data_IF_628104406630
#
_entry.id   IF_628104406630
#
_cell.length_a   1.000
_cell.length_b   1.000
_cell.length_c   1.000
_cell.angle_alpha   90.00
_cell.angle_beta   90.00
_cell.angle_gamma   90.00
#
_symmetry.space_group_name_H-M   'P 1'
#
loop_
_entity.id
_entity.type
_entity.pdbx_description
1 polymer ?
#
# COMPACT_ATOMS: atom_id res chain seq x y z
N UNK A 1 -5.56 15.69 -13.95
CA UNK A 1 -5.48 14.14 -12.59
C UNK A 1 -3.86 14.25 -12.38
N UNK A 2 -4.00 13.08 -11.21
CA UNK A 2 -2.39 13.59 -11.03
C UNK A 2 -1.80 12.17 -10.81
N UNK A 3 -1.30 12.13 -12.03
CA UNK A 3 -0.43 10.70 -12.47
C UNK A 3 0.51 10.37 -11.35
N UNK A 4 1.51 10.78 -10.47
CA UNK A 4 2.25 11.09 -9.44
C UNK A 4 0.94 10.14 -8.41
N UNK A 5 0.52 10.23 -8.01
CA UNK A 5 -0.68 9.94 -6.59
C UNK A 5 -0.99 8.56 -7.43
N UNK A 6 -1.54 8.56 -8.59
CA UNK A 6 -2.02 7.83 -9.27
C UNK A 6 -1.04 6.47 -9.37
N UNK A 7 -0.03 6.59 -9.83
CA UNK A 7 1.26 5.40 -10.58
C UNK A 7 1.31 5.06 -8.65
N UNK A 8 1.93 5.80 -7.48
CA UNK A 8 2.06 5.58 -6.19
C UNK A 8 0.74 4.44 -5.39
N UNK A 9 -0.30 5.02 -5.76
CA UNK A 9 -1.40 4.03 -5.63
C UNK A 9 -1.30 2.50 -6.06
N UNK A 10 -1.19 2.51 -8.11
CA UNK A 10 -0.81 1.57 -8.18
C UNK A 10 0.14 0.94 -7.27
N UNK A 11 1.36 1.20 -7.11
CA UNK A 11 2.42 0.50 -6.51
C UNK A 11 2.12 0.28 -5.16
N UNK A 12 1.52 0.76 -4.96
CA UNK A 12 1.30 0.12 -3.28
C UNK A 12 0.08 -0.69 -3.39
N UNK A 13 -1.08 -0.88 -3.94
CA UNK A 13 -2.11 -2.02 -3.96
C UNK A 13 -1.55 -2.96 -4.73
N UNK A 14 -0.29 -3.03 -5.80
CA UNK A 14 0.68 -3.83 -6.51
C UNK A 14 1.69 -4.39 -5.32
N UNK A 15 2.13 -3.54 -4.54
CA UNK A 15 3.26 -4.55 -3.57
C UNK A 15 3.45 -5.82 -2.62
N UNK A 16 4.06 -6.60 -3.12
CA UNK A 16 4.51 -8.09 -2.78
C UNK A 16 4.26 -8.33 -1.50
N UNK A 17 4.85 -7.68 -0.44
CA UNK A 17 4.65 -7.60 1.07
C UNK A 17 4.38 -6.30 1.70
N UNK A 18 4.46 -6.73 3.40
CA UNK A 18 3.87 -5.97 4.09
C UNK A 18 5.26 -4.82 4.29
N UNK A 19 6.30 -4.96 4.05
CA UNK A 19 7.12 -3.97 3.92
C UNK A 19 7.58 -2.98 2.55
N UNK A 20 7.03 -3.48 1.60
CA UNK A 20 7.10 -2.54 0.56
C UNK A 20 6.03 -2.15 0.51
N UNK A 21 4.58 -2.71 1.01
CA UNK A 21 3.86 -2.20 1.41
C UNK A 21 3.50 -0.44 2.00
N UNK A 22 4.28 -0.77 3.12
CA UNK A 22 4.52 -0.22 4.37
C UNK A 22 5.23 1.38 3.50
N UNK A 23 6.61 1.26 2.64
CA UNK A 23 7.16 1.97 2.02
C UNK A 23 6.18 2.85 0.83
N UNK A 24 5.48 2.22 0.00
CA UNK A 24 4.35 2.84 -0.55
C UNK A 24 3.82 3.51 -0.23
N UNK A 25 3.14 3.54 1.29
CA UNK A 25 2.15 3.47 1.77
C UNK A 25 2.50 5.06 2.39
N UNK A 26 4.10 5.31 2.44
CA UNK A 26 4.51 6.51 2.90
C UNK A 26 4.66 7.43 1.82
N UNK A 27 4.58 6.90 0.40
CA UNK A 27 5.09 7.51 -0.50
C UNK A 27 3.32 8.45 -1.25
N UNK A 28 2.25 7.48 -1.11
CA UNK A 28 1.00 7.70 -1.28
C UNK A 28 0.69 9.02 -0.34
N UNK A 29 0.61 8.58 1.25
CA UNK A 29 0.37 9.60 1.99
C UNK A 29 1.08 11.06 1.62
N UNK A 30 2.18 11.05 1.12
CA UNK A 30 3.23 12.75 0.56
C UNK A 30 2.70 13.20 0.17
N UNK A 31 2.57 12.43 -1.12
CA UNK A 31 2.25 12.48 -2.71
C UNK A 31 0.67 13.68 -2.23
N UNK A 32 -0.37 12.59 -1.56
CA UNK A 32 -1.70 12.86 -1.48
C UNK A 32 -1.68 14.33 -0.57
N UNK A 33 -1.36 14.75 0.89
CA UNK A 33 -0.57 15.82 1.49
C UNK A 33 -0.43 16.93 0.63
N UNK A 34 0.44 17.17 -0.07
CA UNK A 34 1.44 17.79 -1.23
C UNK A 34 -0.22 18.39 -2.49
N UNK A 35 -0.76 16.84 -2.70
CA UNK A 35 -2.53 17.55 -3.34
C UNK A 35 -3.42 17.96 -2.76
N UNK A 36 -3.43 18.11 -1.45
CA UNK A 36 -4.04 19.20 -0.75
C UNK A 36 -5.37 18.38 0.38
N UNK A 37 -5.30 16.97 0.40
CA UNK A 37 -6.20 16.10 0.90
C UNK A 37 -5.41 15.74 2.46
N UNK A 38 -6.31 16.38 3.37
CA UNK A 38 -6.13 16.40 4.67
C UNK A 38 -5.80 14.82 5.24
N UNK A 39 -4.17 14.65 5.35
CA UNK A 39 -3.46 13.06 6.07
C UNK A 39 -2.61 13.28 7.40
N UNK A 40 -2.76 14.76 8.09
CA UNK A 40 -1.44 15.11 8.47
C UNK A 40 -1.47 13.89 9.68
N UNK A 41 -3.07 13.45 10.22
CA UNK A 41 -2.47 12.43 11.74
C UNK A 41 -2.29 10.81 10.70
N UNK A 42 -2.76 10.37 9.60
CA UNK A 42 -2.25 9.36 9.10
C UNK A 42 -1.03 9.57 9.33
N UNK A 43 -0.10 10.34 8.58
CA UNK A 43 0.93 10.92 8.33
C UNK A 43 1.76 10.32 9.84
N UNK A 44 1.41 11.02 10.70
CA UNK A 44 1.95 11.14 12.42
C UNK A 44 1.44 9.38 12.56
N UNK A 45 0.36 8.72 12.62
CA UNK A 45 0.87 7.24 12.96
C UNK A 45 1.65 6.42 12.26
N UNK A 46 1.92 6.85 10.73
CA UNK A 46 2.64 6.51 10.23
C UNK A 46 3.76 6.88 10.51
N UNK A 47 4.38 7.66 11.10
CA UNK A 47 6.13 7.94 11.76
C UNK A 47 5.92 7.22 13.31
N UNK A 48 4.81 7.38 13.69
CA UNK A 48 4.79 6.15 14.85
C UNK A 48 4.88 4.87 14.41
N UNK A 49 4.23 4.20 13.68
CA UNK A 49 4.42 2.81 13.70
C UNK A 49 6.04 2.00 13.00
N UNK A 50 6.57 3.46 12.16
CA UNK A 50 8.03 3.17 11.32
C UNK A 50 8.73 3.02 12.60
N UNK A 51 8.47 3.89 13.64
CA UNK A 51 9.06 4.09 15.06
C UNK A 51 8.93 2.51 16.14
N UNK A 52 7.84 2.37 16.01
CA UNK A 52 7.33 1.11 16.28
C UNK A 52 8.11 -0.04 15.56
N UNK A 53 8.09 -0.52 14.30
CA UNK A 53 8.71 -1.35 13.70
C UNK A 53 10.35 -1.26 13.92
N UNK A 54 10.76 -0.50 13.80
CA UNK A 54 12.24 -0.26 14.51
C UNK A 54 12.72 -0.47 15.87
N UNK A 55 11.80 -0.14 16.73
CA UNK A 55 11.97 -0.44 18.29
C UNK A 55 12.01 -2.04 18.51
N UNK A 56 10.79 -2.69 17.32
CA UNK A 56 10.13 -4.19 17.74
C UNK A 56 11.43 -5.04 17.17
N UNK A 57 11.99 -4.17 15.47
CA UNK A 57 13.41 -5.08 15.21
C UNK A 57 14.21 -4.99 15.87
N UNK A 58 14.86 -4.25 17.07
CA UNK A 58 16.00 -4.29 17.54
C UNK A 58 15.89 -4.70 19.01
N UNK A 59 14.60 -4.62 19.99
CA UNK A 59 14.72 -4.86 20.77
C UNK A 59 14.12 -6.35 20.77
N UNK A 60 13.04 -6.86 20.57
CA UNK A 60 11.97 -8.10 20.49
C UNK A 60 12.20 -8.69 19.38
N UNK A 61 13.25 -8.93 19.07
CA UNK A 61 13.26 -9.76 17.65
C UNK A 61 12.86 -11.23 17.94
N UNK A 62 11.92 -11.82 17.52
CA UNK A 62 11.11 -13.23 17.59
C UNK A 62 9.76 -12.77 18.45
N UNK A 63 9.35 -11.86 19.08
CA UNK A 63 8.21 -11.69 19.73
C UNK A 63 7.07 -11.17 18.91
N UNK A 64 5.78 -12.66 18.97
CA UNK A 64 5.46 -12.25 17.98
C UNK A 64 3.89 -10.96 17.95
N UNK A 65 3.87 -10.53 19.06
CA UNK A 65 2.92 -9.66 19.51
C UNK A 65 3.05 -8.69 19.22
N UNK A 66 4.31 -7.62 19.02
CA UNK A 66 4.44 -6.52 18.69
C UNK A 66 4.34 -6.44 16.98
N UNK A 67 5.03 -7.42 16.77
CA UNK A 67 4.97 -7.81 14.82
C UNK A 67 2.85 -7.49 14.30
N UNK A 68 2.43 -8.50 15.43
CA UNK A 68 0.86 -8.35 15.14
C UNK A 68 0.41 -6.99 15.44
N UNK A 69 0.85 -6.49 16.49
CA UNK A 69 0.33 -4.93 16.53
C UNK A 69 1.01 -4.21 15.38
N UNK A 70 1.76 -3.76 15.35
CA UNK A 70 2.61 -2.99 13.84
C UNK A 70 1.78 -3.43 13.09
N UNK A 71 1.17 -4.57 12.46
CA UNK A 71 0.67 -5.47 11.16
C UNK A 71 -1.26 -4.35 11.22
N UNK A 72 -1.58 -4.45 12.34
CA UNK A 72 -2.95 -3.62 12.54
C UNK A 72 -2.63 -2.49 12.50
N UNK A 73 -1.66 -2.19 13.14
CA UNK A 73 -1.71 -0.42 13.14
C UNK A 73 -1.29 0.33 11.93
N UNK A 74 -0.33 -0.85 10.75
CA UNK A 74 -0.50 -0.34 9.24
C UNK A 74 -1.76 -0.57 8.77
N UNK A 75 -2.50 -2.08 8.96
CA UNK A 75 -4.20 -1.90 7.98
C UNK A 75 -5.22 -0.79 8.22
N UNK A 76 -5.00 -0.15 9.91
CA UNK A 76 -5.85 0.60 9.93
C UNK A 76 -5.51 2.26 9.40
N UNK A 77 -4.24 2.19 9.08
CA UNK A 77 -3.10 3.88 8.37
C UNK A 77 -3.89 3.53 7.12
N UNK A 78 -3.52 2.27 6.39
CA UNK A 78 -3.85 1.99 5.01
C UNK A 78 -5.10 2.43 4.65
N UNK A 79 -6.49 1.61 5.55
CA UNK A 79 -7.80 2.10 5.24
C UNK A 79 -8.41 3.29 5.35
N UNK A 80 -7.99 4.04 6.05
CA UNK A 80 -8.07 5.42 6.91
C UNK A 80 -7.52 6.25 5.71
N UNK A 81 -6.10 6.25 4.77
CA UNK A 81 -5.50 7.07 3.23
C UNK A 81 -6.70 6.39 2.46
N UNK A 82 -6.88 4.88 1.95
CA UNK A 82 -7.35 5.06 1.21
C UNK A 82 -8.95 5.41 1.05
N UNK A 83 -9.73 5.72 2.10
CA UNK A 83 -11.00 6.41 2.59
C UNK A 83 -10.76 7.60 2.13
N UNK A 84 -9.93 8.80 2.67
CA UNK A 84 -10.03 9.71 2.82
C UNK A 84 -9.66 10.33 1.14
N UNK A 85 -8.92 9.39 0.00
CA UNK A 85 -8.50 9.68 -1.37
C UNK A 85 -9.42 9.13 -1.73
N UNK A 86 -10.40 8.41 -1.35
CA UNK A 86 -11.79 7.73 -2.21
C UNK A 86 -12.78 9.56 -1.71
N UNK A 87 -12.56 9.67 -0.84
CA UNK A 87 -13.54 10.68 -0.62
C UNK A 87 -13.12 11.87 -1.59
N UNK A 88 -11.88 12.30 -1.23
CA UNK A 88 -11.54 13.90 -2.10
C UNK A 88 -10.93 13.08 -3.41
N UNK A 89 -10.59 12.57 -3.98
CA UNK A 89 -9.99 12.13 -4.96
C UNK A 89 -10.48 11.21 -5.74
N UNK A 90 -11.57 10.71 -5.99
CA UNK A 90 -12.46 9.24 -6.44
C UNK A 90 -11.54 8.79 -7.13
N UNK A 91 -11.52 9.70 -8.42
CA UNK A 91 -10.89 9.38 -9.32
C UNK A 91 -9.53 8.29 -9.49
N UNK A 92 -8.70 9.40 -9.18
CA UNK A 92 -7.63 8.82 -9.11
C UNK A 92 -7.77 7.18 -8.42
N UNK A 93 -7.96 6.74 -7.44
CA UNK A 93 -8.14 5.23 -6.29
C UNK A 93 -8.86 4.59 -7.77
N UNK A 94 -10.11 4.83 -8.24
CA UNK A 94 -10.77 4.45 -9.24
C UNK A 94 -9.86 3.91 -10.46
N UNK A 95 -8.99 4.45 -10.86
CA UNK A 95 -8.17 4.31 -12.22
C UNK A 95 -7.12 3.65 -11.49
N UNK A 96 -6.67 3.55 -10.29
CA UNK A 96 -5.44 2.83 -9.96
C UNK A 96 -5.84 1.71 -9.58
N UNK A 97 -7.00 1.12 -9.01
CA UNK A 97 -7.78 -0.28 -8.91
C UNK A 97 -7.81 -0.74 -9.87
N UNK A 98 -8.23 -0.29 -11.03
CA UNK A 98 -8.84 -0.64 -12.52
C UNK A 98 -7.56 -1.13 -13.33
N UNK A 99 -6.98 -0.47 -13.07
CA UNK A 99 -4.98 -0.72 -13.68
C UNK A 99 -4.68 -1.70 -12.91
N UNK A 100 -4.89 -2.06 -11.32
CA UNK A 100 -4.22 -3.25 -11.10
C UNK A 100 -4.94 -4.30 -11.45
N UNK A 101 -5.99 -4.08 -11.49
CA UNK A 101 -7.20 -5.42 -11.92
C UNK A 101 -6.91 -6.31 -13.33
N UNK A 102 -6.54 -4.89 -14.27
CA UNK A 102 -6.27 -5.05 -15.50
C UNK A 102 -4.62 -5.97 -15.26
N UNK A 103 -3.59 -5.63 -14.93
CA UNK A 103 -2.75 -5.84 -14.50
C UNK A 103 -2.22 -7.60 -13.83
N UNK A 104 -3.10 -8.23 -12.16
CA UNK A 104 -3.19 -8.96 -11.87
C UNK A 104 -3.92 -10.49 -13.49
N UNK A 105 -4.95 -9.43 -14.05
CA UNK A 105 -5.70 -10.46 -14.94
C UNK A 105 -4.70 -10.93 -16.23
N UNK A 106 -4.08 -9.77 -16.11
CA UNK A 106 -2.95 -10.04 -17.77
C UNK A 106 -1.98 -11.62 -17.23
N UNK A 107 -1.11 -10.92 -15.95
CA UNK A 107 -0.56 -11.73 -15.14
C UNK A 107 -0.84 -13.52 -15.22
N UNK A 108 -1.70 -13.84 -14.83
CA UNK A 108 -3.16 -14.70 -14.64
C UNK A 108 -3.13 -15.77 -15.66
N UNK A 109 -3.55 -14.69 -16.88
CA UNK A 109 -3.79 -15.45 -18.62
C UNK A 109 -1.63 -16.15 -18.59
N UNK A 110 -1.06 -15.03 -18.21
CA UNK A 110 0.33 -15.28 -18.56
C UNK A 110 0.86 -16.61 -18.23
N UNK A 111 0.53 -16.73 -16.95
CA UNK A 111 0.55 -17.77 -16.10
C UNK A 111 0.23 -19.17 -16.37
N UNK A 112 -1.05 -19.20 -17.07
CA UNK A 112 -1.58 -20.04 -17.45
C UNK A 112 -1.29 -20.88 -18.95
N UNK A 113 -0.85 -19.95 -19.69
CA UNK A 113 -0.72 -20.29 -21.02
C UNK A 113 1.20 -20.49 -21.01
N UNK A 114 1.83 -20.49 -20.01
CA UNK A 114 3.09 -20.75 -19.77
C UNK A 114 2.84 -22.86 -19.01
N UNK A 115 1.94 -22.30 -17.99
CA UNK A 115 1.75 -23.88 -17.47
C UNK A 115 1.11 -25.19 -18.54
N UNK A 116 0.64 -24.49 -19.51
CA UNK A 116 -0.39 -25.80 -20.74
C UNK A 116 1.15 -25.73 -21.98
N UNK A 117 1.69 -24.63 -22.14
CA UNK A 117 3.02 -25.20 -23.17
C UNK A 117 4.51 -25.56 -22.28
N UNK A 118 4.51 -26.29 -21.23
CA UNK A 118 5.34 -26.68 -20.37
C UNK A 118 4.85 -28.33 -20.09
N UNK A 119 3.54 -28.37 -19.96
CA UNK A 119 2.98 -29.95 -20.30
C UNK A 119 2.52 -30.51 -21.83
N UNK A 120 3.24 -29.93 -22.39
CA UNK A 120 2.94 -30.36 -24.32
C UNK A 120 4.31 -31.17 -24.94
#
# INVERSE_FOLDING_TARGET
MSEPLKNNLIGFLLAPTEEFKLLKLGDVISLALAEGIDLEQEKQDYLDLMELRALGKQYLKGSPKWFAQASRKQADIQMRVLSKILKERPSVLKEASEKVTEINLADFVRKHKKEEGENA
#
